data_IF_757254939256
#
_entry.id   IF_757254939256
#
_cell.length_a   1.000
_cell.length_b   1.000
_cell.length_c   1.000
_cell.angle_alpha   90.00
_cell.angle_beta   90.00
_cell.angle_gamma   90.00
#
_symmetry.space_group_name_H-M   'P 1'
#
loop_
_entity.id
_entity.type
_entity.pdbx_description
1 polymer ?
#
# COMPACT_ATOMS: atom_id res chain seq x y z
N UNK A 1 25.57 -13.31 -23.46
CA UNK A 1 23.96 -13.55 -23.21
C UNK A 1 23.62 -12.00 -22.97
N UNK A 2 22.37 -10.94 -23.79
CA UNK A 2 21.99 -10.61 -23.99
C UNK A 2 20.74 -10.50 -22.83
N UNK A 3 21.41 -9.74 -21.82
CA UNK A 3 20.34 -9.34 -20.90
C UNK A 3 19.02 -9.08 -21.00
N UNK A 4 17.72 -9.60 -21.36
CA UNK A 4 16.63 -9.12 -21.72
C UNK A 4 16.51 -7.87 -21.18
N UNK A 5 16.25 -6.78 -21.51
CA UNK A 5 15.48 -5.68 -21.23
C UNK A 5 14.35 -5.77 -20.17
N UNK A 6 14.66 -6.21 -18.39
CA UNK A 6 13.75 -6.28 -17.81
C UNK A 6 12.46 -5.43 -17.33
N UNK A 7 11.44 -5.55 -17.09
CA UNK A 7 10.18 -4.71 -16.90
C UNK A 7 10.67 -3.88 -15.78
N UNK A 8 10.18 -2.50 -15.47
CA UNK A 8 10.52 -1.94 -14.76
C UNK A 8 9.19 -2.10 -13.72
N UNK A 9 9.86 -2.55 -12.51
CA UNK A 9 8.98 -3.00 -11.39
C UNK A 9 7.93 -1.49 -10.55
N UNK A 10 9.02 -0.70 -10.41
CA UNK A 10 8.07 0.97 -10.09
C UNK A 10 7.04 1.03 -10.76
N UNK A 11 6.99 0.90 -12.15
CA UNK A 11 5.72 1.40 -12.38
C UNK A 11 4.92 0.28 -11.99
N UNK A 12 4.87 -0.51 -11.46
CA UNK A 12 3.58 -2.11 -10.79
C UNK A 12 3.43 -0.80 -9.55
N UNK A 13 4.54 -0.73 -8.86
CA UNK A 13 4.84 -0.23 -7.47
C UNK A 13 3.69 0.96 -7.58
N UNK A 14 3.87 1.86 -8.25
CA UNK A 14 3.18 3.46 -8.12
C UNK A 14 1.76 3.38 -8.67
N UNK A 15 1.38 2.41 -9.38
CA UNK A 15 0.13 2.24 -9.90
C UNK A 15 -0.49 1.58 -9.09
N UNK A 16 0.04 0.31 -8.55
CA UNK A 16 -0.68 -0.11 -7.09
C UNK A 16 -1.24 1.06 -6.20
N UNK A 17 0.01 2.03 -5.59
CA UNK A 17 -0.51 2.65 -4.90
C UNK A 17 -1.29 4.04 -5.46
N UNK A 18 -0.62 4.15 -6.33
CA UNK A 18 -2.02 5.64 -6.52
C UNK A 18 -3.00 5.30 -6.96
N UNK A 19 -3.29 4.19 -8.04
CA UNK A 19 -5.02 3.84 -8.19
C UNK A 19 -5.46 3.21 -6.54
N UNK A 20 -5.32 2.81 -5.53
CA UNK A 20 -5.50 2.42 -4.48
C UNK A 20 -5.99 3.71 -3.51
N UNK A 21 -5.16 4.49 -3.62
CA UNK A 21 -4.93 5.58 -2.92
C UNK A 21 -6.42 6.70 -3.36
N UNK A 22 -6.31 6.42 -5.02
CA UNK A 22 -7.49 7.33 -5.99
C UNK A 22 -8.99 7.11 -5.00
N UNK A 23 -8.92 5.43 -5.26
CA UNK A 23 -10.20 4.83 -4.66
C UNK A 23 -10.48 5.12 -3.02
N UNK A 24 -9.67 5.09 -2.27
CA UNK A 24 -9.68 5.64 -0.71
C UNK A 24 -10.12 6.84 -1.07
N UNK A 25 -9.91 8.11 -2.00
CA UNK A 25 -10.17 9.30 -1.67
C UNK A 25 -11.49 9.26 -2.04
N UNK A 26 -11.92 8.71 -3.26
CA UNK A 26 -12.97 8.23 -3.90
C UNK A 26 -13.93 8.27 -2.43
N UNK A 27 -13.97 7.11 -1.92
CA UNK A 27 -14.60 6.86 -0.39
C UNK A 27 -14.89 8.10 0.25
N UNK A 28 -13.37 8.44 0.95
CA UNK A 28 -13.73 9.37 1.85
C UNK A 28 -14.60 10.85 1.57
N UNK A 29 -14.23 11.12 0.05
CA UNK A 29 -15.50 12.32 -0.51
C UNK A 29 -16.93 11.68 -0.14
N UNK A 30 -17.36 10.32 -0.64
CA UNK A 30 -18.72 10.04 -0.32
C UNK A 30 -18.84 9.58 -1.98
N UNK A 31 -18.35 9.10 -2.74
CA UNK A 31 -18.81 9.09 -4.16
C UNK A 31 -19.17 7.95 -4.40
N UNK A 32 -18.20 6.94 -3.38
CA UNK A 32 -18.40 4.85 -3.40
C UNK A 32 -18.04 4.14 -1.84
N UNK A 33 -18.86 3.02 -2.07
CA UNK A 33 -18.18 2.40 -0.51
C UNK A 33 -16.78 1.95 -0.45
N UNK A 34 -16.65 1.22 0.75
CA UNK A 34 -15.05 1.38 0.97
C UNK A 34 -15.02 -0.61 0.33
N UNK A 35 -15.84 -1.25 -0.13
CA UNK A 35 -15.48 -2.30 -0.86
C UNK A 35 -14.49 -2.78 -1.89
N UNK A 36 -14.28 -2.09 -2.79
CA UNK A 36 -13.70 -1.91 -3.81
C UNK A 36 -12.30 -1.13 -3.62
N UNK A 37 -12.37 -0.10 -2.32
CA UNK A 37 -11.16 -0.03 -1.81
C UNK A 37 -10.75 -1.23 -1.07
N UNK A 38 -11.24 -1.90 -0.07
CA UNK A 38 -10.80 -3.49 0.64
C UNK A 38 -10.08 -4.13 -0.64
N UNK A 39 -10.58 -4.53 -1.69
CA UNK A 39 -9.95 -5.44 -2.76
C UNK A 39 -8.44 -4.60 -3.52
N UNK A 40 -8.90 -3.53 -3.78
CA UNK A 40 -7.14 -2.87 -4.29
C UNK A 40 -6.50 -3.04 -3.19
N UNK A 41 -6.74 -2.80 -1.92
CA UNK A 41 -5.86 -2.86 -0.38
C UNK A 41 -4.89 -3.84 -0.56
N UNK A 42 -6.27 -5.19 -1.08
CA UNK A 42 -5.36 -6.46 -0.99
C UNK A 42 -4.44 -6.92 -2.27
N UNK A 43 -5.23 -6.69 -3.28
CA UNK A 43 -4.82 -7.05 -4.39
C UNK A 43 -3.54 -6.20 -5.02
N UNK A 44 -3.68 -5.14 -5.34
CA UNK A 44 -3.27 -4.18 -6.13
C UNK A 44 -2.01 -3.22 -5.66
N UNK A 45 -2.84 -2.63 -4.09
CA UNK A 45 -1.81 -1.81 -3.11
C UNK A 45 -1.00 -2.41 -2.50
N UNK A 46 -1.99 -3.85 -2.15
CA UNK A 46 -1.16 -4.61 -1.32
C UNK A 46 0.12 -5.65 -1.70
N UNK A 47 -0.58 -6.44 -2.18
CA UNK A 47 0.50 -7.75 -2.96
C UNK A 47 1.22 -7.13 -3.88
N UNK A 48 0.39 -6.83 -5.10
CA UNK A 48 1.18 -6.37 -6.44
C UNK A 48 2.19 -5.71 -6.08
N UNK A 49 1.98 -4.39 -5.08
CA UNK A 49 2.77 -3.49 -4.79
C UNK A 49 4.07 -4.33 -3.67
N UNK A 50 4.14 -5.12 -2.91
CA UNK A 50 4.95 -5.91 -2.12
C UNK A 50 5.98 -6.79 -3.44
N UNK A 51 5.08 -7.78 -4.29
CA UNK A 51 5.90 -7.81 -5.38
C UNK A 51 6.75 -7.21 -6.03
N UNK A 52 6.01 -5.77 -6.37
CA UNK A 52 6.74 -4.93 -7.08
C UNK A 52 8.52 -4.21 -6.30
N UNK A 53 7.66 -4.61 -4.83
CA UNK A 53 9.10 -3.94 -4.14
C UNK A 53 10.18 -5.26 -3.78
N UNK A 54 10.14 -6.44 -3.68
CA UNK A 54 10.82 -7.31 -3.71
C UNK A 54 11.69 -7.72 -5.16
N UNK A 55 10.90 -6.97 -6.52
CA UNK A 55 11.56 -7.01 -7.62
C UNK A 55 12.87 -5.84 -7.90
N UNK A 56 12.62 -4.61 -7.41
CA UNK A 56 13.09 -3.29 -7.03
C UNK A 56 14.66 -3.99 -6.32
N UNK A 57 14.63 -4.83 -5.12
CA UNK A 57 16.13 -4.81 -5.22
C UNK A 57 16.90 -5.75 -5.99
N UNK A 58 16.14 -6.55 -6.51
CA UNK A 58 17.12 -7.50 -7.73
C UNK A 58 17.82 -6.08 -9.11
N UNK A 59 16.86 -5.08 -8.67
CA UNK A 59 17.25 -3.65 -9.51
C UNK A 59 18.28 -3.12 -8.59
N UNK A 60 18.89 -3.12 -7.39
CA UNK A 60 19.43 -2.61 -7.24
C UNK A 60 18.99 -1.57 -6.83
N UNK A 61 17.69 -0.87 -6.47
CA UNK A 61 17.13 0.32 -6.18
C UNK A 61 16.44 0.24 -4.68
N UNK A 62 17.14 0.41 -3.37
CA UNK A 62 16.80 0.55 -2.29
C UNK A 62 15.87 1.42 -1.90
N UNK A 63 15.47 2.47 -2.57
CA UNK A 63 14.36 3.18 -2.01
C UNK A 63 13.20 2.59 -3.01
N UNK A 64 13.03 2.25 -4.12
CA UNK A 64 11.79 1.64 -4.30
C UNK A 64 12.01 0.19 -3.57
N UNK A 65 12.53 -0.44 -3.57
CA UNK A 65 12.42 -1.70 -2.16
C UNK A 65 11.91 -1.61 -1.23
N UNK A 66 12.42 -0.61 -0.24
CA UNK A 66 11.97 0.09 1.31
C UNK A 66 10.30 0.55 1.07
N UNK A 67 9.97 1.63 -0.03
CA UNK A 67 8.69 2.34 -0.26
C UNK A 67 7.76 0.98 -0.74
N UNK A 68 8.32 0.61 -1.98
CA UNK A 68 7.45 -0.53 -1.79
C UNK A 68 6.66 -1.76 -1.64
N UNK A 69 7.43 -1.89 -0.53
CA UNK A 69 7.44 -3.13 0.26
C UNK A 69 6.64 -2.69 1.84
N UNK A 70 6.55 -1.83 2.01
CA UNK A 70 6.14 -0.74 3.23
C UNK A 70 4.71 -0.41 2.59
N UNK A 71 4.55 0.40 1.66
CA UNK A 71 3.30 0.75 1.37
C UNK A 71 2.51 -0.46 0.70
N UNK A 72 2.87 -1.50 0.47
CA UNK A 72 1.97 -2.63 0.14
C UNK A 72 2.07 -3.62 1.25
N UNK A 73 2.32 -3.35 2.39
CA UNK A 73 2.22 -3.69 3.81
C UNK A 73 1.45 -3.55 4.69
N UNK A 74 1.55 -1.57 3.98
CA UNK A 74 0.33 -0.79 4.52
C UNK A 74 -0.85 -0.88 4.17
N UNK A 75 -1.42 -1.51 2.78
CA UNK A 75 -2.26 -1.63 2.24
C UNK A 75 -2.71 -2.70 2.52
N UNK A 76 -2.07 -3.92 2.96
CA UNK A 76 -2.43 -4.97 3.54
C UNK A 76 -3.00 -5.01 4.89
N UNK A 77 -2.37 -4.17 5.92
CA UNK A 77 -2.97 -4.41 7.14
C UNK A 77 -4.04 -3.38 7.25
N UNK A 78 -4.12 -1.90 6.87
CA UNK A 78 -5.41 -1.03 6.66
C UNK A 78 -6.39 -2.02 6.29
N UNK A 79 -6.73 -2.82 5.15
CA UNK A 79 -7.63 -4.13 4.88
C UNK A 79 -7.70 -4.96 5.68
N UNK A 80 -6.58 -5.87 7.06
CA UNK A 80 -6.94 -6.48 7.58
C UNK A 80 -8.23 -5.53 8.90
N UNK A 81 -7.49 -4.39 9.03
CA UNK A 81 -8.43 -3.68 10.34
C UNK A 81 -9.29 -3.53 9.79
N UNK A 82 -9.90 -3.23 8.79
CA UNK A 82 -11.37 -3.04 7.96
C UNK A 82 -11.91 -4.31 7.92
N UNK A 83 -11.42 -4.97 7.78
CA UNK A 83 -12.01 -6.70 7.37
C UNK A 83 -12.74 -7.39 8.81
N UNK A 84 -12.06 -7.11 9.67
CA UNK A 84 -11.44 -7.57 11.26
C UNK A 84 -13.11 -6.49 11.90
N UNK A 85 -12.92 -5.35 11.75
CA UNK A 85 -14.00 -4.58 12.14
C UNK A 85 -15.06 -4.94 11.67
N UNK A 86 -15.39 -5.05 10.36
CA UNK A 86 -16.61 -5.98 9.80
C UNK A 86 -17.23 -6.41 10.02
N UNK A 87 -16.32 -7.82 10.39
CA UNK A 87 -16.64 -9.12 11.08
C UNK A 87 -17.02 -8.96 12.40
N UNK A 88 -16.87 -8.49 13.25
CA UNK A 88 -16.64 -8.08 14.67
C UNK A 88 -15.70 -8.57 15.61
N UNK A 89 -14.56 -8.81 14.84
CA UNK A 89 -13.39 -9.17 15.50
C UNK A 89 -12.39 -8.38 15.59
N UNK A 90 -11.21 -8.62 16.72
CA UNK A 90 -10.20 -7.55 17.11
C UNK A 90 -10.36 -6.10 16.13
N UNK A 91 -11.82 -5.97 17.23
CA UNK A 91 -12.51 -4.30 16.54
C UNK A 91 -11.36 -3.07 16.90
N UNK A 92 -10.92 -1.79 16.21
CA UNK A 92 -10.04 -1.06 16.02
C UNK A 92 -10.76 0.12 15.74
N UNK A 93 -10.81 0.86 17.11
CA UNK A 93 -12.07 1.92 17.24
C UNK A 93 -10.93 3.10 15.98
N UNK A 94 -11.37 4.30 16.05
CA UNK A 94 -11.41 5.67 15.14
C UNK A 94 -9.64 5.88 15.57
N UNK A 95 -9.49 6.04 16.93
CA UNK A 95 -8.60 6.40 17.77
C UNK A 95 -7.33 5.21 17.46
N UNK A 96 -7.20 3.83 17.27
CA UNK A 96 -6.57 3.02 17.29
C UNK A 96 -6.31 2.85 15.80
N UNK A 97 -6.49 2.83 14.48
CA UNK A 97 -6.81 3.72 13.37
C UNK A 97 -6.15 4.95 13.14
N UNK A 98 -6.11 5.85 13.94
CA UNK A 98 -5.56 6.89 13.75
C UNK A 98 -3.62 6.90 14.25
N UNK A 99 -3.72 6.21 15.27
CA UNK A 99 -1.93 5.97 15.85
C UNK A 99 -1.72 4.78 15.13
N UNK A 100 -2.57 4.08 14.35
CA UNK A 100 -1.85 3.11 13.02
C UNK A 100 -1.05 3.90 11.86
N UNK A 101 -2.14 5.11 11.16
CA UNK A 101 -1.63 5.90 10.13
C UNK A 101 -1.04 6.93 10.46
N UNK A 102 -0.77 7.34 12.03
CA UNK A 102 0.76 8.51 12.25
C UNK A 102 1.70 7.44 12.41
N UNK A 103 1.97 6.29 12.79
CA UNK A 103 3.02 5.64 12.64
C UNK A 103 3.94 5.13 11.12
N UNK A 104 2.40 5.64 10.13
CA UNK A 104 2.99 5.07 8.33
C UNK A 104 3.23 6.76 7.81
N UNK A 105 3.16 7.73 8.35
CA UNK A 105 2.73 9.00 8.64
C UNK A 105 4.33 9.53 8.56
N UNK A 106 4.92 9.26 10.16
CA UNK A 106 6.61 8.92 10.39
C UNK A 106 7.79 8.36 9.38
N UNK A 107 7.17 7.18 8.51
CA UNK A 107 7.77 6.55 7.90
C UNK A 107 7.62 7.50 6.42
N UNK A 108 6.56 7.56 6.13
CA UNK A 108 6.20 8.57 4.67
C UNK A 108 7.38 9.50 5.05
N UNK A 109 7.59 10.62 6.08
CA UNK A 109 8.28 11.61 6.40
C UNK A 109 9.72 11.27 6.23
N UNK A 110 10.19 10.49 7.13
CA UNK A 110 11.58 9.56 6.47
C UNK A 110 11.82 9.32 5.12
N UNK A 111 11.19 9.02 4.53
CA UNK A 111 11.24 8.52 3.11
C UNK A 111 11.25 9.76 2.10
N UNK A 112 10.31 10.89 2.68
CA UNK A 112 10.32 12.41 1.87
C UNK A 112 11.68 12.86 1.91
N UNK A 113 12.84 12.44 2.84
CA UNK A 113 14.16 13.60 3.48
C UNK A 113 15.16 12.38 2.81
N UNK A 114 14.81 11.26 2.34
CA UNK A 114 16.00 10.26 1.99
C UNK A 114 15.98 9.98 0.57
#
# INVERSE_FOLDING_TARGET
MSIGKQGNPAVVGLAGFGLTTLLLQFHNIGLMGLGPVVAMGFIFGGLAQLVAGFAEQKMGNNFGFAAFTSYGAFWIGLGIIWILNHLGVYQSTTTDVGYYLIAWTMLTAIFWIA
#
